data_IF_068086606547
#
_entry.id   IF_068086606547
#
_cell.length_a   1.000
_cell.length_b   1.000
_cell.length_c   1.000
_cell.angle_alpha   90.00
_cell.angle_beta   90.00
_cell.angle_gamma   90.00
#
_symmetry.space_group_name_H-M   'P 1'
#
loop_
_entity.id
_entity.type
_entity.pdbx_description
1 polymer ?
#
# COMPACT_ATOMS: atom_id res chain seq x y z
N UNK A 1 9.75 5.98 2.45
CA UNK A 1 11.22 6.04 1.78
C UNK A 1 12.08 4.87 2.65
N UNK A 2 12.27 5.37 3.73
CA UNK A 2 12.67 4.43 4.95
C UNK A 2 12.47 3.38 4.45
N UNK A 3 11.05 2.42 4.96
CA UNK A 3 10.41 1.11 4.78
C UNK A 3 10.37 0.56 3.47
N UNK A 4 11.18 1.04 2.34
CA UNK A 4 11.50 0.05 0.91
C UNK A 4 12.27 0.00 1.17
N UNK A 5 13.70 0.96 1.75
CA UNK A 5 14.98 0.41 2.45
C UNK A 5 15.51 -0.57 3.03
N UNK A 6 13.94 -1.19 3.80
CA UNK A 6 13.57 -2.69 4.39
C UNK A 6 14.03 -3.82 3.59
N UNK A 7 13.55 -3.91 2.42
CA UNK A 7 13.36 -5.04 1.54
C UNK A 7 14.90 -5.83 1.53
N UNK A 8 14.51 -6.85 2.00
CA UNK A 8 15.35 -7.86 1.55
C UNK A 8 16.35 -8.14 0.21
N UNK A 9 15.51 -7.37 -0.73
CA UNK A 9 15.48 -7.45 -2.50
C UNK A 9 16.67 -6.47 -2.71
N UNK A 10 18.45 -6.79 -3.38
CA UNK A 10 18.91 -6.13 -3.17
C UNK A 10 19.01 -4.95 -4.62
N UNK A 11 18.22 -5.75 -5.42
CA UNK A 11 17.88 -4.26 -6.79
C UNK A 11 16.79 -3.73 -6.27
N UNK A 12 15.62 -4.02 -5.65
CA UNK A 12 14.47 -3.32 -4.78
C UNK A 12 15.92 -1.83 -3.79
N UNK A 13 16.58 -2.28 -3.24
CA UNK A 13 17.26 -1.63 -2.40
C UNK A 13 18.15 -0.39 -3.02
N UNK A 14 18.60 -0.52 -4.10
CA UNK A 14 19.35 0.46 -4.81
C UNK A 14 18.72 1.77 -5.37
N UNK A 15 17.42 1.83 -5.24
CA UNK A 15 16.86 2.97 -6.13
C UNK A 15 16.51 3.66 -4.11
N UNK A 16 16.47 2.98 -3.35
CA UNK A 16 15.84 3.84 -2.01
C UNK A 16 17.56 3.82 -1.04
N UNK A 17 17.16 4.83 -0.02
CA UNK A 17 18.19 5.19 0.95
C UNK A 17 18.06 6.52 1.09
N UNK A 18 18.75 7.18 2.69
CA UNK A 18 19.84 6.09 3.12
C UNK A 18 19.42 5.28 4.11
N UNK A 19 20.28 3.88 4.29
CA UNK A 19 19.73 3.18 5.13
C UNK A 19 20.06 3.59 6.77
N UNK A 20 19.07 3.51 7.74
CA UNK A 20 19.19 3.84 8.94
C UNK A 20 19.35 2.48 9.94
N UNK A 21 20.59 2.64 10.47
CA UNK A 21 21.35 1.53 11.04
C UNK A 21 20.01 0.62 12.53
N UNK A 22 19.83 -0.69 12.67
CA UNK A 22 18.95 -0.70 13.66
C UNK A 22 17.55 -1.02 12.96
N UNK A 23 17.37 -0.75 11.80
CA UNK A 23 16.29 -1.06 10.59
C UNK A 23 16.81 -2.35 9.79
N UNK A 24 15.87 -3.51 10.07
CA UNK A 24 15.97 -4.54 8.68
C UNK A 24 14.94 -5.19 8.63
N UNK A 25 14.57 -5.91 7.67
CA UNK A 25 14.28 -7.45 7.48
C UNK A 25 14.53 -8.74 7.51
N UNK A 26 15.72 -8.75 8.22
CA UNK A 26 16.45 -10.02 8.29
C UNK A 26 16.66 -10.63 9.73
N UNK A 27 17.00 -11.72 9.69
CA UNK A 27 17.67 -11.98 11.16
C UNK A 27 19.12 -11.31 11.43
N UNK A 28 19.44 -10.85 12.55
CA UNK A 28 20.92 -9.87 12.43
C UNK A 28 21.69 -11.07 12.16
N UNK A 29 21.98 -12.67 13.18
CA UNK A 29 22.85 -13.54 13.07
C UNK A 29 23.07 -14.26 11.99
N UNK A 30 22.02 -14.62 11.39
CA UNK A 30 21.82 -15.44 10.29
C UNK A 30 21.75 -14.75 9.05
N UNK A 31 21.57 -13.94 8.50
CA UNK A 31 21.22 -12.51 7.56
C UNK A 31 19.88 -13.45 6.72
N UNK A 32 19.04 -14.37 7.33
CA UNK A 32 18.29 -14.98 7.15
C UNK A 32 16.67 -13.68 6.72
N UNK A 33 16.47 -13.85 5.67
CA UNK A 33 15.09 -12.87 5.63
C UNK A 33 14.14 -12.90 6.31
N UNK A 34 13.24 -12.23 7.16
CA UNK A 34 11.68 -12.60 8.02
C UNK A 34 10.86 -12.03 6.83
N UNK A 35 10.52 -13.43 6.49
CA UNK A 35 9.27 -13.69 5.44
C UNK A 35 8.16 -13.42 6.01
N UNK A 36 7.58 -12.74 5.03
CA UNK A 36 5.69 -12.11 5.27
C UNK A 36 4.84 -13.82 5.25
N UNK A 37 4.05 -13.74 5.87
CA UNK A 37 3.17 -15.11 6.22
C UNK A 37 4.00 -16.28 6.92
N UNK A 38 5.40 -15.95 7.26
CA UNK A 38 6.20 -16.98 7.93
C UNK A 38 6.66 -17.08 9.43
N UNK A 39 5.39 -17.28 10.27
CA UNK A 39 5.55 -16.69 11.96
C UNK A 39 6.76 -17.36 12.42
N UNK A 40 7.39 -18.62 12.34
CA UNK A 40 8.58 -18.56 12.64
C UNK A 40 9.89 -18.17 12.75
N UNK A 41 10.04 -17.52 11.13
CA UNK A 41 10.92 -16.10 11.42
C UNK A 41 11.06 -15.33 12.08
N UNK A 42 9.98 -14.81 12.46
CA UNK A 42 9.46 -13.68 13.32
C UNK A 42 10.02 -14.21 15.28
N UNK A 43 9.54 -15.51 14.94
CA UNK A 43 9.61 -15.93 16.18
C UNK A 43 10.97 -16.15 16.75
N UNK A 44 11.72 -16.78 15.80
CA UNK A 44 13.63 -17.17 16.15
C UNK A 44 13.93 -15.45 16.35
N UNK A 45 13.49 -14.44 15.60
CA UNK A 45 14.06 -13.36 15.59
C UNK A 45 13.75 -12.66 16.78
N UNK A 46 12.58 -12.59 17.48
CA UNK A 46 12.25 -12.03 18.72
C UNK A 46 12.73 -12.86 20.06
N UNK A 47 13.01 -14.25 19.70
CA UNK A 47 13.29 -15.05 21.21
C UNK A 47 14.88 -14.83 20.87
N UNK A 48 15.69 -14.52 19.90
CA UNK A 48 16.91 -14.22 20.52
C UNK A 48 17.14 -12.29 20.54
N UNK A 49 16.46 -11.68 20.18
CA UNK A 49 16.63 -9.88 19.72
C UNK A 49 15.41 -9.49 20.37
N UNK A 50 14.44 -9.70 21.29
CA UNK A 50 13.12 -9.29 21.31
C UNK A 50 13.52 -7.97 21.99
N UNK A 51 14.54 -8.40 23.22
CA UNK A 51 14.54 -7.21 23.95
C UNK A 51 15.28 -6.46 23.56
N UNK A 52 15.78 -6.17 22.53
CA UNK A 52 16.63 -4.95 21.49
C UNK A 52 15.63 -4.36 20.63
N UNK A 53 14.52 -5.56 20.30
CA UNK A 53 13.66 -4.70 19.36
C UNK A 53 12.59 -3.66 19.92
N UNK A 54 12.68 -2.94 19.21
CA UNK A 54 11.49 -1.78 19.71
C UNK A 54 9.92 -2.04 18.79
N UNK A 55 9.79 -2.39 17.54
CA UNK A 55 8.72 -2.44 17.34
C UNK A 55 8.97 -3.57 15.50
N UNK A 56 8.00 -4.03 15.48
CA UNK A 56 7.78 -4.84 14.15
C UNK A 56 6.30 -4.41 13.78
N UNK A 57 6.73 -3.64 11.99
CA UNK A 57 6.07 -3.56 10.99
C UNK A 57 5.33 -4.40 10.06
N UNK A 58 4.87 -4.23 9.56
CA UNK A 58 3.71 -4.77 8.66
C UNK A 58 2.64 -4.12 7.65
N UNK A 59 2.46 -4.83 6.81
CA UNK A 59 1.10 -4.55 6.30
C UNK A 59 0.41 -5.50 6.37
N UNK A 60 -1.12 -5.38 6.83
CA UNK A 60 -1.91 -6.59 6.78
C UNK A 60 -2.45 -7.39 5.58
N UNK A 61 -2.36 -6.84 4.12
CA UNK A 61 -2.08 -6.88 2.94
C UNK A 61 -0.89 -6.62 2.23
N UNK A 62 0.12 -6.72 1.86
CA UNK A 62 1.44 -6.57 1.14
C UNK A 62 0.34 -5.94 -0.24
N UNK A 63 0.29 -4.90 0.00
CA UNK A 63 -0.30 -4.11 -1.68
C UNK A 63 0.60 -4.30 -2.51
N UNK A 64 1.93 -3.76 -2.74
CA UNK A 64 2.80 -3.41 -3.92
C UNK A 64 3.28 -4.82 -4.15
N UNK A 65 4.00 -6.01 -3.20
CA UNK A 65 4.18 -7.37 -3.72
C UNK A 65 3.37 -7.97 -4.10
N UNK A 66 2.24 -7.23 -4.56
CA UNK A 66 0.86 -8.27 -5.49
C UNK A 66 -0.31 -8.52 -5.27
N UNK A 67 -0.85 -7.52 -3.84
CA UNK A 67 -1.97 -7.95 -2.92
C UNK A 67 -1.67 -9.33 -2.45
N UNK A 68 -0.77 -10.05 -1.58
CA UNK A 68 -0.54 -10.72 -0.94
C UNK A 68 -1.09 -11.13 0.23
N UNK A 69 -2.01 -11.61 0.33
CA UNK A 69 -2.92 -11.87 1.11
C UNK A 69 -2.25 -12.80 2.23
N UNK A 70 -2.16 -12.91 3.70
CA UNK A 70 -1.66 -13.85 4.59
C UNK A 70 -2.65 -14.74 5.25
N UNK A 71 -2.12 -15.92 5.92
CA UNK A 71 -2.88 -16.93 6.23
C UNK A 71 -3.61 -15.86 7.20
N UNK A 72 -4.94 -16.28 7.73
CA UNK A 72 -6.15 -15.47 8.33
C UNK A 72 -5.37 -15.80 9.92
N UNK A 73 -4.51 -16.64 10.39
CA UNK A 73 -3.99 -17.08 11.59
C UNK A 73 -2.29 -16.10 11.82
N UNK A 74 -2.10 -15.53 10.68
CA UNK A 74 -0.77 -14.79 10.85
C UNK A 74 -0.48 -13.61 11.81
N UNK A 75 -1.41 -12.47 11.15
CA UNK A 75 -1.29 -11.56 12.10
C UNK A 75 -1.84 -11.81 13.75
N UNK A 76 -2.70 -12.28 13.77
CA UNK A 76 -2.86 -13.21 15.49
C UNK A 76 -1.75 -13.41 16.17
N UNK A 77 -1.19 -14.15 14.93
CA UNK A 77 0.38 -15.01 15.89
C UNK A 77 1.23 -13.89 16.23
N UNK A 78 1.12 -12.85 14.81
CA UNK A 78 2.48 -11.65 15.21
C UNK A 78 2.10 -11.03 16.24
N UNK A 79 0.87 -10.73 16.60
CA UNK A 79 0.39 -9.70 17.90
C UNK A 79 0.70 -10.54 19.35
N UNK A 80 0.09 -11.82 19.38
CA UNK A 80 0.58 -12.69 20.24
C UNK A 80 2.52 -12.48 20.84
N UNK A 81 3.05 -12.74 19.68
CA UNK A 81 4.65 -12.72 19.67
C UNK A 81 5.09 -11.29 20.21
N UNK A 82 4.86 -10.22 19.37
CA UNK A 82 5.01 -9.05 20.19
C UNK A 82 4.48 -8.76 21.41
N UNK A 83 3.53 -8.82 21.90
CA UNK A 83 3.00 -8.92 23.07
C UNK A 83 3.63 -9.94 24.17
N UNK A 84 4.15 -10.63 23.58
CA UNK A 84 5.02 -11.71 24.74
C UNK A 84 6.75 -11.01 24.70
N UNK A 85 7.32 -10.38 23.88
CA UNK A 85 8.69 -9.89 23.90
C UNK A 85 8.89 -8.50 24.10
N UNK A 86 7.75 -7.49 24.57
CA UNK A 86 7.08 -6.13 25.03
C UNK A 86 7.31 -5.28 23.84
N UNK A 87 7.48 -6.12 22.34
CA UNK A 87 7.44 -5.10 20.76
C UNK A 87 6.49 -4.68 20.80
N UNK A 88 6.73 -3.34 19.89
CA UNK A 88 5.44 -2.57 19.42
C UNK A 88 5.09 -3.23 18.30
N UNK A 89 3.42 -3.24 17.92
CA UNK A 89 3.00 -3.87 16.79
C UNK A 89 2.52 -2.64 15.76
N UNK A 90 2.83 -2.14 14.69
CA UNK A 90 2.67 -1.45 13.81
C UNK A 90 2.17 -2.01 12.39
N UNK A 91 1.07 -1.61 12.37
CA UNK A 91 0.35 -2.29 11.16
C UNK A 91 0.49 -0.69 10.05
N UNK A 92 0.76 -1.17 9.07
CA UNK A 92 0.84 -0.11 7.70
C UNK A 92 -0.26 -0.52 7.13
N UNK A 93 -1.47 0.38 6.95
CA UNK A 93 -2.58 0.29 6.49
C UNK A 93 -2.86 1.58 5.59
N UNK A 94 -1.47 2.17 4.90
CA UNK A 94 -1.86 3.24 3.91
C UNK A 94 -2.55 2.84 3.07
N UNK A 95 -1.89 1.16 2.34
CA UNK A 95 -2.94 1.23 1.07
C UNK A 95 -4.39 0.18 1.36
N UNK A 96 -4.03 -0.48 2.84
CA UNK A 96 -5.18 -1.33 3.67
C UNK A 96 -6.40 -0.92 3.81
N UNK A 97 -6.15 0.46 4.37
CA UNK A 97 -6.91 1.05 5.33
C UNK A 97 -7.93 1.74 4.75
N UNK A 98 -8.96 2.85 5.69
CA UNK A 98 -9.71 3.32 5.63
C UNK A 98 -11.05 2.98 4.29
N UNK A 99 -11.57 1.50 4.30
CA UNK A 99 -12.58 1.35 4.11
C UNK A 99 -12.04 -0.03 2.59
N UNK A 100 -10.79 0.07 2.27
CA UNK A 100 -10.77 -0.37 1.22
C UNK A 100 -10.61 -1.74 0.97
N UNK A 101 -10.60 -2.54 2.02
CA UNK A 101 -10.44 -4.29 2.69
C UNK A 101 -11.83 -4.37 2.73
N UNK A 102 -12.55 -3.69 2.69
CA UNK A 102 -14.24 -3.70 3.49
C UNK A 102 -14.32 -4.03 5.36
N UNK A 103 -13.31 -3.22 5.68
CA UNK A 103 -13.15 -2.86 6.86
C UNK A 103 -12.69 -1.28 7.29
N UNK A 104 -12.71 -0.85 8.14
CA UNK A 104 -12.53 0.42 8.41
C UNK A 104 -10.77 0.36 8.45
N UNK A 105 -10.95 -0.36 9.36
CA UNK A 105 -8.68 -0.83 9.19
C UNK A 105 -8.93 -2.70 8.57
N UNK A 106 -7.83 -3.01 7.90
CA UNK A 106 -7.92 -4.03 7.24
C UNK A 106 -7.32 -5.20 8.44
N UNK A 107 -6.73 -4.53 9.79
CA UNK A 107 -6.71 -5.28 10.91
C UNK A 107 -7.37 -5.86 11.58
N UNK A 108 -8.74 -5.29 11.50
CA UNK A 108 -9.57 -5.64 11.96
C UNK A 108 -10.28 -7.25 11.69
N UNK A 109 -9.88 -7.61 10.36
CA UNK A 109 -10.14 -9.02 9.57
C UNK A 109 -9.73 -10.03 10.34
N UNK A 110 -8.56 -9.65 11.06
CA UNK A 110 -7.98 -10.45 12.21
C UNK A 110 -8.41 -10.27 13.89
N UNK A 111 -9.26 -9.75 13.87
CA UNK A 111 -9.31 -8.95 14.93
C UNK A 111 -8.47 -9.06 16.09
N UNK A 112 -7.70 -7.60 15.22
CA UNK A 112 -5.86 -7.56 16.46
C UNK A 112 -6.77 -6.05 16.60
N UNK A 113 -5.78 -5.59 17.65
CA UNK A 113 -5.67 -3.80 18.05
C UNK A 113 -4.16 -4.24 18.17
N UNK A 114 -3.20 -3.33 16.89
CA UNK A 114 -2.01 -2.53 17.03
C UNK A 114 -1.92 -2.01 17.72
N UNK A 115 -0.55 -1.76 18.16
CA UNK A 115 0.04 -0.63 19.05
C UNK A 115 0.05 0.87 18.29
N UNK A 116 0.09 1.08 16.99
CA UNK A 116 0.30 1.61 15.72
C UNK A 116 -0.42 1.47 14.70
N UNK A 117 -0.91 2.79 13.96
CA UNK A 117 -0.80 2.38 12.63
C UNK A 117 -0.84 3.34 12.24
N UNK A 118 -0.12 3.07 10.41
CA UNK A 118 -0.13 4.37 9.73
C UNK A 118 -1.07 4.46 9.06
N UNK A 119 -1.74 5.55 8.33
CA UNK A 119 -2.32 5.78 7.14
C UNK A 119 -1.92 6.88 6.18
N UNK A 120 -2.73 6.79 5.02
CA UNK A 120 -2.12 7.34 3.92
C UNK A 120 -3.44 7.44 2.95
N UNK A 121 -3.03 7.69 1.53
CA UNK A 121 -4.08 7.31 0.46
C UNK A 121 -5.03 7.95 0.71
N UNK A 122 -6.22 6.89 0.81
CA UNK A 122 -7.21 7.25 1.12
C UNK A 122 -7.60 8.15 2.12
N UNK A 123 -7.13 7.97 3.16
CA UNK A 123 -7.45 8.93 3.64
C UNK A 123 -7.78 10.81 3.59
N UNK A 124 -7.25 11.20 2.51
CA UNK A 124 -8.05 12.47 1.77
C UNK A 124 -8.57 11.95 0.65
N UNK A 125 -9.41 11.12 0.44
CA UNK A 125 -10.43 10.60 -0.65
C UNK A 125 -9.63 11.23 -1.81
N UNK A 126 -8.25 11.21 -1.56
CA UNK A 126 -7.47 11.26 -3.03
C UNK A 126 -7.17 12.63 -3.27
N UNK A 127 -7.73 13.54 -3.27
CA UNK A 127 -7.94 15.26 -3.06
C UNK A 127 -6.16 16.24 -2.44
N UNK A 128 -6.23 15.53 -1.99
CA UNK A 128 -4.73 16.52 -0.72
C UNK A 128 -3.79 15.73 -0.56
N UNK A 129 -2.46 15.31 -0.29
CA UNK A 129 -1.88 14.72 0.47
C UNK A 129 -1.77 14.83 1.65
N UNK A 130 -2.36 13.78 2.64
CA UNK A 130 -2.12 13.82 3.91
C UNK A 130 -1.96 12.18 4.55
N UNK A 131 -1.05 12.24 5.39
CA UNK A 131 -0.61 11.46 6.01
C UNK A 131 -1.32 11.34 7.60
N UNK A 132 -1.28 10.02 8.51
CA UNK A 132 -2.08 10.43 10.14
C UNK A 132 -1.17 9.19 10.47
N UNK A 133 -0.38 9.22 11.80
CA UNK A 133 -0.36 8.33 12.86
C UNK A 133 -0.50 7.85 13.75
N UNK A 134 -1.89 6.90 14.21
CA UNK A 134 -1.99 6.66 15.40
C UNK A 134 -1.45 5.70 16.41
N UNK A 135 -1.64 5.90 17.15
CA UNK A 135 -1.00 5.06 18.52
C UNK A 135 -1.98 5.21 20.10
N UNK A 136 -1.75 4.13 20.74
CA UNK A 136 -1.92 4.26 22.03
C UNK A 136 -1.83 5.83 22.98
N UNK A 137 -2.24 6.54 23.64
CA UNK A 137 -1.75 7.44 24.18
C UNK A 137 -0.36 7.29 25.09
N UNK A 138 0.09 6.40 25.79
CA UNK A 138 1.26 6.32 26.31
C UNK A 138 2.60 5.99 25.45
N UNK A 139 2.30 5.70 23.93
CA UNK A 139 3.22 5.69 23.07
C UNK A 139 3.27 7.12 22.38
N UNK A 140 1.76 7.87 22.30
CA UNK A 140 1.86 9.16 21.84
C UNK A 140 2.91 10.14 22.64
N UNK A 141 2.84 9.98 23.89
CA UNK A 141 3.30 11.19 24.95
C UNK A 141 4.63 11.04 25.00
N UNK A 142 5.58 10.03 24.36
CA UNK A 142 7.04 10.29 24.13
C UNK A 142 7.54 11.58 23.38
N UNK A 143 6.55 11.69 22.75
CA UNK A 143 6.19 13.48 21.90
C UNK A 143 6.27 14.36 22.89
N UNK A 144 7.14 15.10 22.93
CA UNK A 144 7.34 16.05 24.05
C UNK A 144 7.18 17.40 22.95
N UNK A 145 6.88 18.70 23.60
CA UNK A 145 6.88 19.84 22.78
C UNK A 145 8.25 20.24 22.56
N UNK A 146 8.39 20.52 20.63
CA UNK A 146 9.80 20.97 20.47
C UNK A 146 10.48 19.44 20.24
N UNK A 147 10.15 18.23 20.14
CA UNK A 147 10.86 16.78 19.98
C UNK A 147 10.84 16.68 18.62
N UNK A 148 9.36 17.10 18.32
CA UNK A 148 8.86 16.83 17.00
C UNK A 148 7.91 17.75 16.49
N UNK A 149 8.11 17.94 14.77
CA UNK A 149 7.70 19.04 14.12
C UNK A 149 7.32 18.57 12.93
N UNK A 150 6.83 19.15 12.29
CA UNK A 150 6.41 19.13 10.56
C UNK A 150 5.45 20.79 10.50
N UNK A 151 6.34 21.23 9.05
CA UNK A 151 5.84 23.00 8.51
C UNK A 151 4.08 22.58 8.13
N UNK A 152 3.85 21.26 7.54
CA UNK A 152 2.82 21.35 6.51
C UNK A 152 1.80 20.25 7.56
N UNK A 153 2.22 19.46 8.51
CA UNK A 153 1.59 18.71 9.07
C UNK A 153 0.31 19.26 9.94
N UNK A 154 -0.60 18.84 9.98
CA UNK A 154 -2.40 19.27 10.31
C UNK A 154 -2.54 20.24 10.06
N UNK A 155 -2.31 20.82 8.66
CA UNK A 155 -2.65 22.24 7.88
C UNK A 155 -4.05 22.14 8.26
N UNK A 156 -4.88 22.76 8.21
CA UNK A 156 -6.22 23.19 8.06
C UNK A 156 -6.69 22.66 6.67
N UNK A 157 -6.11 22.71 6.00
CA UNK A 157 -7.16 22.24 4.42
C UNK A 157 -7.14 20.66 4.26
N UNK A 158 -5.80 20.47 4.83
CA UNK A 158 -5.74 18.49 4.71
C UNK A 158 -6.33 17.79 6.06
N UNK A 159 -6.44 18.74 6.78
CA UNK A 159 -7.40 18.35 8.22
C UNK A 159 -9.14 18.44 7.54
N UNK A 160 -9.43 19.24 7.06
CA UNK A 160 -10.99 19.82 6.64
C UNK A 160 -10.90 18.64 5.09
N UNK A 161 -10.40 18.28 4.27
CA UNK A 161 -10.65 17.32 3.54
C UNK A 161 -10.68 15.93 3.92
N UNK A 162 -9.57 15.61 4.99
CA UNK A 162 -9.57 14.56 5.79
C UNK A 162 -11.00 14.04 6.47
N UNK A 163 -11.58 14.68 7.22
CA UNK A 163 -12.86 14.84 7.97
C UNK A 163 -13.96 14.51 7.11
N UNK A 164 -13.55 15.34 6.00
CA UNK A 164 -14.43 15.24 4.65
C UNK A 164 -15.06 13.60 3.78
N UNK A 165 -13.51 13.58 3.88
CA UNK A 165 -13.20 12.10 3.35
C UNK A 165 -13.86 10.93 4.40
N UNK A 166 -13.65 10.94 5.96
CA UNK A 166 -14.20 9.92 6.21
C UNK A 166 -15.49 10.15 6.44
N UNK A 167 -16.51 11.42 6.76
CA UNK A 167 -17.69 11.24 6.80
C UNK A 167 -18.16 10.53 5.62
N UNK A 168 -17.86 10.78 4.69
CA UNK A 168 -18.38 10.46 3.35
C UNK A 168 -18.09 8.39 3.69
N UNK A 169 -17.27 8.04 3.90
CA UNK A 169 -16.84 6.53 3.88
C UNK A 169 -18.18 6.27 5.02
N UNK A 170 -19.01 6.61 5.87
CA UNK A 170 -19.71 6.27 6.82
C UNK A 170 -21.30 6.82 5.94
N UNK A 171 -21.28 7.92 5.43
CA UNK A 171 -22.60 8.08 5.25
C UNK A 171 -22.87 7.40 3.99
N UNK A 172 -21.85 7.04 2.67
CA UNK A 172 -22.25 6.20 1.28
C UNK A 172 -22.13 4.92 1.83
N UNK A 173 -21.94 4.01 3.01
CA UNK A 173 -21.85 2.86 3.51
C UNK A 173 -20.70 2.48 2.77
N UNK A 174 -19.60 3.02 2.66
CA UNK A 174 -18.42 2.29 1.87
C UNK A 174 -17.35 1.03 2.61
N UNK A 175 -17.47 0.68 3.56
CA UNK A 175 -17.20 -0.41 3.56
C UNK A 175 -17.68 -1.72 3.41
N UNK A 176 -19.22 -1.57 3.58
CA UNK A 176 -20.30 -2.78 3.49
C UNK A 176 -19.90 -2.67 1.69
N UNK A 177 -20.11 -1.58 1.03
CA UNK A 177 -19.72 -1.48 -0.68
C UNK A 177 -18.60 -1.89 -0.52
N UNK A 178 -17.50 -1.66 -0.25
CA UNK A 178 -16.17 -1.87 -0.40
C UNK A 178 -16.39 -4.02 -0.41
N UNK A 179 -16.71 -4.37 0.64
CA UNK A 179 -16.59 -6.32 0.84
C UNK A 179 -17.71 -6.36 -0.25
N UNK A 180 -18.62 -6.11 -0.16
CA UNK A 180 -20.16 -6.80 -1.14
C UNK A 180 -19.72 -6.71 -2.50
N UNK A 181 -19.02 -5.35 -3.00
CA UNK A 181 -18.24 -5.73 -4.65
C UNK A 181 -17.06 -6.43 -4.94
N UNK A 182 -16.01 -6.59 -3.73
CA UNK A 182 -14.98 -7.32 -3.72
C UNK A 182 -15.13 -8.43 -4.34
N UNK A 183 -16.29 -8.88 -2.91
CA UNK A 183 -16.57 -10.32 -3.04
C UNK A 183 -17.34 -10.63 -5.08
N UNK A 184 -18.48 -9.87 -5.39
CA UNK A 184 -18.53 -9.26 -6.92
C UNK A 184 -17.57 -10.05 -7.91
N UNK A 185 -16.46 -8.76 -7.79
CA UNK A 185 -15.34 -9.36 -9.05
C UNK A 185 -14.50 -10.55 -8.64
N UNK A 186 -14.20 -10.65 -7.38
CA UNK A 186 -14.02 -11.97 -7.31
C UNK A 186 -14.34 -13.43 -7.63
N UNK A 187 -15.74 -13.18 -7.52
CA UNK A 187 -16.46 -14.46 -8.03
C UNK A 187 -16.67 -14.40 -9.27
N UNK A 188 -16.82 -13.08 -10.01
CA UNK A 188 -17.11 -12.88 -11.35
C UNK A 188 -15.84 -13.20 -12.05
N UNK A 189 -15.09 -13.06 -11.94
CA UNK A 189 -13.38 -13.31 -12.77
C UNK A 189 -12.87 -15.02 -12.18
N UNK A 190 -13.55 -15.40 -11.29
CA UNK A 190 -13.40 -17.03 -11.31
C UNK A 190 -13.95 -17.58 -11.88
N UNK A 191 -15.31 -17.33 -12.35
CA UNK A 191 -16.66 -18.14 -12.69
C UNK A 191 -16.30 -17.95 -14.30
N UNK A 192 -15.29 -16.92 -14.66
CA UNK A 192 -14.90 -17.11 -16.31
C UNK A 192 -13.67 -18.71 -16.71
N UNK A 193 -13.79 -19.03 -16.07
CA UNK A 193 -13.28 -20.01 -15.85
C UNK A 193 -11.61 -20.28 -16.67
N UNK A 194 -11.45 -18.92 -17.06
CA UNK A 194 -10.18 -18.83 -17.92
C UNK A 194 -8.96 -20.04 -17.51
N UNK A 195 -8.02 -20.53 -18.19
CA UNK A 195 -7.42 -21.03 -17.99
C UNK A 195 -5.90 -20.03 -17.61
N UNK A 196 -5.67 -19.08 -18.18
CA UNK A 196 -4.71 -17.94 -18.31
C UNK A 196 -5.67 -17.28 -16.64
N UNK A 197 -6.00 -17.51 -15.31
CA UNK A 197 -6.24 -16.95 -14.18
C UNK A 197 -5.64 -17.88 -13.41
N UNK A 198 -4.72 -18.20 -12.77
CA UNK A 198 -4.26 -19.08 -12.38
C UNK A 198 -4.79 -18.42 -10.83
N UNK A 199 -5.20 -17.58 -10.25
CA UNK A 199 -5.63 -17.18 -9.31
C UNK A 199 -6.32 -15.76 -8.95
N UNK A 200 -7.39 -15.49 -8.25
CA UNK A 200 -7.97 -14.68 -7.55
C UNK A 200 -8.03 -14.14 -6.44
N UNK A 201 -7.35 -13.28 -5.55
CA UNK A 201 -6.78 -13.01 -4.55
C UNK A 201 -6.98 -11.30 -4.15
N UNK A 202 -7.55 -11.50 -2.55
CA UNK A 202 -7.94 -10.29 -1.98
C UNK A 202 -8.86 -10.05 -0.86
N UNK A 203 -8.99 -8.44 -0.35
CA UNK A 203 -10.16 -8.42 0.46
C UNK A 203 -10.98 -7.04 -0.02
N UNK A 204 -11.89 -6.85 -0.15
CA UNK A 204 -12.81 -6.25 -0.15
C UNK A 204 -12.53 -5.41 -1.79
N UNK A 205 -11.86 -4.06 -2.02
CA UNK A 205 -11.73 -3.60 -2.99
C UNK A 205 -9.97 -3.72 -3.30
N UNK A 206 -10.19 -4.52 -2.93
CA UNK A 206 -8.32 -4.29 -2.54
C UNK A 206 -8.01 -6.05 -3.46
N UNK A 207 -7.88 -6.04 -4.75
CA UNK A 207 -7.83 -7.30 -5.59
C UNK A 207 -6.75 -7.38 -6.44
N UNK A 208 -6.43 -8.66 -6.60
CA UNK A 208 -5.69 -9.42 -7.56
C UNK A 208 -5.40 -10.45 -8.43
N UNK A 209 -5.51 -10.23 -9.83
CA UNK A 209 -5.68 -11.55 -10.83
C UNK A 209 -4.16 -11.97 -10.93
N UNK A 210 -3.78 -13.05 -10.28
CA UNK A 210 -2.67 -13.91 -11.04
C UNK A 210 -2.83 -14.67 -12.47
N UNK A 211 -1.85 -14.05 -13.11
CA UNK A 211 -1.91 -14.91 -14.61
C UNK A 211 -0.92 -15.64 -14.88
N UNK A 212 -1.51 -17.13 -15.32
CA UNK A 212 -0.27 -17.67 -15.69
C UNK A 212 -0.15 -17.63 -17.33
N UNK A 213 1.04 -16.84 -17.22
CA UNK A 213 1.86 -16.87 -18.64
C UNK A 213 1.84 -18.04 -19.72
N UNK A 214 2.10 -18.98 -18.81
CA UNK A 214 2.63 -20.21 -20.03
C UNK A 214 1.00 -20.72 -20.70
N UNK A 215 0.06 -20.96 -20.02
CA UNK A 215 -0.89 -20.54 -20.79
C UNK A 215 -1.62 -19.83 -21.35
N UNK A 216 -1.12 -18.57 -21.28
CA UNK A 216 -1.65 -17.28 -22.12
C UNK A 216 -0.77 -17.22 -23.51
N UNK A 217 -0.28 -17.89 -23.80
CA UNK A 217 0.22 -18.39 -25.38
C UNK A 217 1.24 -17.19 -25.58
N UNK A 218 2.28 -17.28 -24.30
CA UNK A 218 3.40 -16.46 -24.16
C UNK A 218 3.11 -15.25 -23.84
N UNK A 219 2.10 -14.22 -23.83
CA UNK A 219 1.66 -13.13 -23.52
C UNK A 219 1.42 -12.85 -21.84
N UNK A 220 1.77 -12.04 -21.79
CA UNK A 220 2.36 -11.32 -20.13
C UNK A 220 1.14 -11.25 -19.33
N UNK A 221 1.33 -10.98 -18.17
CA UNK A 221 0.22 -9.96 -17.47
C UNK A 221 -0.10 -8.84 -17.86
N UNK A 222 1.83 -8.10 -18.35
CA UNK A 222 1.37 -6.44 -18.78
C UNK A 222 0.55 -6.78 -20.45
N UNK A 223 0.59 -7.52 -21.11
CA UNK A 223 -0.19 -7.48 -22.51
C UNK A 223 -1.64 -7.93 -22.21
N UNK A 224 -1.95 -8.04 -21.20
CA UNK A 224 -3.42 -8.19 -20.36
C UNK A 224 -3.81 -6.96 -20.01
N UNK A 225 -3.18 -5.92 -19.37
CA UNK A 225 -3.17 -5.25 -18.74
C UNK A 225 -3.29 -3.90 -20.06
N UNK A 226 -2.83 -4.04 -20.99
CA UNK A 226 -3.04 -3.13 -22.47
C UNK A 226 -4.40 -3.61 -22.82
N UNK A 227 -4.68 -4.67 -23.32
CA UNK A 227 -5.76 -5.33 -23.94
C UNK A 227 -7.08 -4.79 -22.74
N UNK A 228 -6.72 -4.71 -21.49
CA UNK A 228 -7.84 -3.92 -20.86
C UNK A 228 -8.14 -2.74 -20.59
N UNK A 229 -6.83 -1.94 -20.92
CA UNK A 229 -6.86 -0.37 -21.52
C UNK A 229 -7.46 -0.64 -22.79
N UNK A 230 -7.74 -0.85 -23.82
CA UNK A 230 -8.60 -0.43 -25.03
C UNK A 230 -9.51 -1.11 -24.79
N UNK A 231 -10.15 -1.78 -23.85
CA UNK A 231 -11.69 -1.80 -23.38
C UNK A 231 -12.21 -0.86 -22.08
N UNK A 232 -11.74 -0.09 -21.88
CA UNK A 232 -11.59 1.20 -21.17
C UNK A 232 -11.58 0.44 -19.54
N UNK A 233 -11.10 -0.24 -19.08
CA UNK A 233 -10.63 -1.10 -17.60
C UNK A 233 -8.78 -0.75 -17.76
N UNK A 234 -8.74 -0.06 -16.61
CA UNK A 234 -7.15 0.43 -16.28
C UNK A 234 -6.96 -0.60 -15.12
N UNK A 235 -6.02 -1.26 -15.24
CA UNK A 235 -5.37 -2.17 -13.99
C UNK A 235 -3.92 -2.21 -14.07
N UNK A 236 -3.21 -1.84 -12.75
CA UNK A 236 -2.01 -1.94 -12.31
C UNK A 236 -0.92 -2.92 -12.56
N UNK A 237 -0.22 -3.19 -12.99
CA UNK A 237 0.76 -4.31 -13.26
C UNK A 237 1.41 -4.13 -11.46
N UNK A 238 1.52 -5.86 -10.98
CA UNK A 238 2.93 -6.16 -9.80
C UNK A 238 3.23 -7.12 -10.08
N UNK A 239 4.33 -6.99 -9.95
CA UNK A 239 5.36 -8.05 -10.44
C UNK A 239 5.63 -8.61 -9.36
N UNK A 240 4.91 -9.85 -9.15
CA UNK A 240 5.20 -11.13 -7.92
C UNK A 240 6.27 -11.41 -8.40
N UNK A 241 7.58 -11.40 -7.49
CA UNK A 241 8.55 -12.12 -7.93
C UNK A 241 8.77 -13.49 -7.14
N UNK A 242 7.79 -14.60 -7.80
CA UNK A 242 8.65 -15.56 -7.61
C UNK A 242 9.65 -16.39 -7.03
N UNK A 243 9.76 -16.35 -5.66
CA UNK A 243 11.31 -16.65 -5.19
C UNK A 243 11.97 -18.01 -5.68
N UNK A 244 11.05 -18.72 -6.43
CA UNK A 244 11.40 -20.22 -7.37
C UNK A 244 12.04 -20.31 -8.29
N UNK A 245 11.67 -18.76 -9.08
CA UNK A 245 11.70 -18.72 -10.57
C UNK A 245 12.95 -17.49 -10.57
N UNK A 246 14.17 -18.17 -10.81
CA UNK A 246 15.60 -18.04 -11.40
C UNK A 246 15.25 -17.36 -12.71
N UNK A 247 14.20 -16.75 -13.29
CA UNK A 247 14.16 -16.86 -14.63
C UNK A 247 14.21 -15.26 -14.95
N UNK A 248 15.78 -14.93 -15.38
CA UNK A 248 15.90 -14.38 -16.75
C UNK A 248 14.95 -13.09 -16.90
N UNK A 249 14.72 -11.87 -15.86
CA UNK A 249 14.35 -10.63 -16.31
C UNK A 249 15.36 -10.15 -16.99
N UNK A 250 16.99 -10.14 -17.22
CA UNK A 250 17.54 -9.67 -17.02
C UNK A 250 17.91 -9.36 -19.17
N UNK A 251 16.61 -9.74 -19.84
CA UNK A 251 17.07 -10.25 -21.09
C UNK A 251 16.08 -9.20 -21.75
N UNK A 252 15.39 -8.90 -21.37
CA UNK A 252 14.11 -8.05 -21.75
C UNK A 252 13.76 -6.47 -21.42
N UNK A 253 15.24 -6.03 -20.81
CA UNK A 253 14.89 -4.51 -21.08
C UNK A 253 16.56 -3.65 -21.59
N UNK A 254 17.01 -5.15 -22.42
CA UNK A 254 17.90 -4.23 -23.35
C UNK A 254 16.98 -4.02 -24.58
N UNK A 255 16.19 -4.84 -25.12
CA UNK A 255 14.87 -4.64 -26.24
C UNK A 255 14.08 -3.26 -26.35
N UNK A 256 13.89 -2.52 -24.85
CA UNK A 256 12.97 -1.44 -25.23
C UNK A 256 13.92 -0.30 -25.87
N UNK A 257 13.48 0.13 -26.61
CA UNK A 257 14.03 1.53 -27.35
C UNK A 257 14.07 2.71 -26.13
N UNK A 258 14.98 2.97 -25.77
CA UNK A 258 15.30 4.38 -24.78
C UNK A 258 13.89 5.18 -25.55
N UNK A 259 13.25 5.53 -24.69
CA UNK A 259 12.24 6.59 -24.07
C UNK A 259 13.28 7.53 -23.59
N UNK A 260 13.90 7.93 -24.29
CA UNK A 260 14.65 9.61 -24.60
C UNK A 260 13.67 10.16 -23.43
N UNK A 261 13.46 10.77 -22.17
CA UNK A 261 13.27 12.20 -21.44
C UNK A 261 13.27 13.15 -21.55
N UNK A 262 12.57 13.49 -23.05
CA UNK A 262 11.96 14.82 -23.64
C UNK A 262 11.15 15.07 -22.62
N UNK A 263 11.58 15.86 -21.72
CA UNK A 263 10.30 16.42 -20.73
C UNK A 263 9.54 17.22 -21.62
N UNK A 264 8.45 17.16 -22.06
CA UNK A 264 7.34 18.10 -22.51
C UNK A 264 6.84 18.57 -21.51
N UNK A 265 6.99 20.21 -21.07
CA UNK A 265 6.16 20.97 -20.11
C UNK A 265 5.24 20.72 -20.43
N UNK A 266 4.30 20.36 -19.61
CA UNK A 266 2.74 20.52 -19.18
C UNK A 266 2.65 21.81 -19.66
N UNK A 267 2.51 22.66 -20.55
CA UNK A 267 1.69 24.08 -20.48
C UNK A 267 -0.08 23.94 -20.13
N UNK A 268 -0.33 23.94 -18.89
CA UNK A 268 -1.48 24.64 -18.73
C UNK A 268 -2.03 25.58 -19.53
N UNK A 269 -3.06 25.21 -20.87
CA UNK A 269 -3.75 26.11 -21.60
C UNK A 269 -4.80 26.31 -20.74
N UNK A 270 -4.57 27.61 -20.27
CA UNK A 270 -5.91 28.43 -19.74
C UNK A 270 -6.84 28.63 -21.03
N UNK A 271 -8.32 28.60 -21.29
CA UNK A 271 -9.18 28.38 -22.54
C UNK A 271 -9.10 30.37 -22.31
N UNK A 272 -8.90 30.38 -23.88
CA UNK A 272 -8.73 31.87 -24.00
C UNK A 272 -10.72 32.14 -23.50
N UNK A 273 -10.25 33.44 -22.85
CA UNK A 273 -12.15 34.55 -22.80
C UNK A 273 -12.23 35.04 -24.23
N UNK A 274 -13.24 34.43 -24.81
CA UNK A 274 -13.55 35.19 -25.97
C UNK A 274 -13.94 36.43 -25.29
N UNK A 275 -13.29 37.91 -26.30
CA UNK A 275 -13.56 39.43 -25.92
C UNK A 275 -14.85 39.51 -26.65
N UNK A 276 -15.53 39.98 -25.31
CA UNK A 276 -17.05 40.95 -26.06
C UNK A 276 -17.89 40.99 -24.59
N UNK A 277 -17.72 41.54 -23.53
CA UNK A 277 -18.90 42.11 -22.68
C UNK A 277 -17.95 43.55 -21.89
N UNK A 278 -18.56 44.79 -21.81
CA UNK A 278 -18.28 45.75 -21.04
C UNK A 278 -17.99 45.83 -19.76
N UNK A 279 -17.18 46.10 -19.28
CA UNK A 279 -16.69 46.71 -17.67
C UNK A 279 -18.16 47.47 -17.71
N UNK A 280 -19.07 47.60 -16.02
CA UNK A 280 -19.75 48.11 -15.19
C UNK A 280 -18.69 48.36 -14.47
N UNK A 281 -18.90 49.66 -13.93
CA UNK A 281 -18.20 50.25 -12.51
C UNK A 281 -18.39 49.61 -11.26
N UNK A 282 -18.13 49.03 -10.45
CA UNK A 282 -18.55 48.81 -8.73
C UNK A 282 -18.23 50.18 -8.21
N UNK A 283 -19.75 50.77 -7.62
CA UNK A 283 -19.64 51.69 -6.78
C UNK A 283 -19.74 51.08 -5.71
N UNK A 284 -18.77 51.22 -4.44
CA UNK A 284 -19.05 51.15 -3.40
C UNK A 284 -20.03 52.10 -2.68
N UNK A 285 -20.65 51.67 -1.05
CA UNK A 285 -19.74 52.49 0.08
C UNK A 285 -19.61 51.14 1.18
#
# INVERSE_FOLDING_TARGET
MTAISLSVDPESRDNYGPYVPGIGAVNPTTGNAIRYNNISDLEAVLEEYGKETAAFIVEPIQGEAGVVVPDADYLPKVAELCKKHNVLLICDEIQTGIARTGRMLCSEWAGIKPDMVTLGKAISGGLYPVSAVLANKDIMLVIEPGTHGSTYGGNPLGCAVSIRALELVEEENLVENAERLGKIFREGVAAIGSPIVQLVRGKGLLNAVVIDEAAADGRTAWDLCILLKEKGLLVGLSVTRNQNTKANVHDRRQNQPTATSSGLPLRWSSPRRSSGAPSRPLDRP
#
